data_IF_300185595182
#
_entry.id   IF_300185595182
#
_cell.length_a   1.000
_cell.length_b   1.000
_cell.length_c   1.000
_cell.angle_alpha   90.00
_cell.angle_beta   90.00
_cell.angle_gamma   90.00
#
_symmetry.space_group_name_H-M   'P 1'
#
loop_
_entity.id
_entity.type
_entity.pdbx_description
1 polymer ?
#
# COMPACT_ATOMS: atom_id res chain seq x y z
N UNK A 1 -46.86 50.83 -41.51
CA UNK A 1 -45.60 51.02 -40.66
C UNK A 1 -45.65 49.77 -39.73
N UNK A 2 -45.02 48.91 -39.66
CA UNK A 2 -43.89 48.74 -39.09
C UNK A 2 -43.53 49.02 -37.32
N UNK A 3 -43.93 47.70 -37.23
CA UNK A 3 -42.68 46.75 -36.72
C UNK A 3 -41.91 47.57 -35.76
N UNK A 4 -41.75 46.94 -34.20
CA UNK A 4 -40.99 46.94 -33.23
C UNK A 4 -40.21 45.95 -33.32
N UNK A 5 -38.64 45.67 -33.35
CA UNK A 5 -38.41 44.57 -33.12
C UNK A 5 -37.52 45.04 -31.89
N UNK A 6 -37.85 44.38 -30.81
CA UNK A 6 -36.84 44.46 -29.48
C UNK A 6 -35.96 43.39 -30.13
N UNK A 7 -34.53 44.08 -29.52
CA UNK A 7 -33.06 43.34 -29.97
C UNK A 7 -32.65 43.12 -28.85
N UNK A 8 -32.84 42.34 -27.95
CA UNK A 8 -32.70 40.96 -26.76
C UNK A 8 -30.92 40.67 -27.41
N UNK A 9 -30.22 41.45 -26.81
CA UNK A 9 -28.60 40.93 -27.02
C UNK A 9 -28.40 39.75 -26.47
N UNK A 10 -28.00 38.88 -27.22
CA UNK A 10 -27.27 37.40 -26.49
C UNK A 10 -26.16 37.71 -25.64
N UNK A 11 -26.26 37.11 -24.42
CA UNK A 11 -25.49 37.18 -23.45
C UNK A 11 -24.14 35.72 -24.16
N UNK A 12 -23.08 35.68 -24.07
CA UNK A 12 -22.43 34.68 -24.52
C UNK A 12 -22.42 33.53 -23.59
N UNK A 13 -23.00 32.12 -23.33
CA UNK A 13 -22.90 31.09 -22.35
C UNK A 13 -21.31 31.15 -21.88
N UNK A 14 -20.89 31.23 -20.97
CA UNK A 14 -19.13 30.58 -21.02
C UNK A 14 -19.18 29.15 -21.27
N UNK A 15 -18.12 28.85 -22.33
CA UNK A 15 -17.24 28.43 -23.07
C UNK A 15 -16.03 27.83 -22.13
N UNK A 16 -16.07 28.17 -20.98
CA UNK A 16 -14.77 28.03 -19.57
C UNK A 16 -14.91 26.98 -18.60
N UNK A 17 -16.08 26.12 -18.78
CA UNK A 17 -16.84 26.05 -17.53
C UNK A 17 -15.94 24.20 -17.37
N UNK A 18 -15.85 23.18 -18.35
CA UNK A 18 -15.33 22.02 -18.06
C UNK A 18 -13.73 21.61 -17.96
N UNK A 19 -13.16 22.34 -19.31
CA UNK A 19 -11.33 22.10 -19.35
C UNK A 19 -10.85 22.98 -18.15
N UNK A 20 -11.09 24.05 -17.93
CA UNK A 20 -10.74 24.89 -16.67
C UNK A 20 -10.98 24.22 -15.35
N UNK A 21 -12.20 24.06 -14.95
CA UNK A 21 -12.40 22.91 -13.70
C UNK A 21 -11.64 21.58 -13.62
N UNK A 22 -11.05 21.26 -14.87
CA UNK A 22 -9.89 19.82 -15.04
C UNK A 22 -8.96 20.48 -14.24
N UNK A 23 -8.45 21.42 -13.99
CA UNK A 23 -6.88 21.83 -13.71
C UNK A 23 -6.97 22.65 -12.24
N UNK A 24 -7.95 22.20 -11.34
CA UNK A 24 -8.42 22.96 -10.13
C UNK A 24 -8.57 21.61 -9.31
N UNK A 25 -8.90 20.31 -9.32
CA UNK A 25 -9.36 18.92 -9.07
C UNK A 25 -7.47 18.21 -8.15
N UNK A 26 -8.04 17.47 -7.47
CA UNK A 26 -7.03 16.83 -7.01
C UNK A 26 -7.24 15.03 -6.63
N UNK A 27 -6.40 14.32 -7.67
CA UNK A 27 -6.29 13.45 -8.15
C UNK A 27 -5.76 12.53 -7.60
N UNK A 28 -6.35 10.93 -7.32
CA UNK A 28 -5.38 10.17 -6.02
C UNK A 28 -6.09 8.77 -6.29
N UNK A 29 -4.55 8.31 -7.05
CA UNK A 29 -4.66 6.29 -7.29
C UNK A 29 -4.61 6.04 -6.27
N UNK A 30 -5.42 4.74 -6.09
CA UNK A 30 -5.19 3.65 -4.58
C UNK A 30 -5.26 2.44 -5.34
N UNK A 31 -4.40 2.14 -4.86
CA UNK A 31 -3.76 1.03 -4.88
C UNK A 31 -3.24 -0.52 -3.81
N UNK A 32 -4.11 -1.27 -4.21
CA UNK A 32 -4.66 -2.74 -3.32
C UNK A 32 -3.55 -3.49 -2.59
N UNK A 33 -3.18 -4.35 -1.95
CA UNK A 33 -2.40 -5.64 -1.56
C UNK A 33 -2.27 -6.56 -2.86
N UNK A 34 -1.32 -7.42 -2.53
CA UNK A 34 -1.24 -8.93 -3.35
C UNK A 34 -2.14 -9.83 -3.06
N UNK A 35 -2.41 -10.44 -3.95
CA UNK A 35 -4.18 -10.96 -4.27
C UNK A 35 -5.12 -10.34 -3.45
N UNK A 36 -4.76 -9.24 -3.32
CA UNK A 36 -6.06 -8.20 -2.80
C UNK A 36 -7.09 -7.77 -4.37
N UNK A 37 -7.93 -7.13 -3.45
CA UNK A 37 -8.98 -6.48 -4.70
C UNK A 37 -9.39 -4.60 -4.29
N UNK A 38 -10.31 -4.14 -5.10
CA UNK A 38 -10.72 -2.55 -5.16
C UNK A 38 -11.45 -2.58 -3.99
N UNK A 39 -11.96 -3.94 -2.97
CA UNK A 39 -12.68 -4.11 -1.56
C UNK A 39 -11.83 -3.55 -0.79
N UNK A 40 -10.31 -3.66 -0.46
CA UNK A 40 -9.55 -3.60 0.42
C UNK A 40 -9.38 -1.98 0.53
N UNK A 41 -9.60 -1.53 -0.75
CA UNK A 41 -9.49 0.06 -0.67
C UNK A 41 -10.67 1.16 -0.48
N UNK A 42 -11.70 0.43 -0.54
CA UNK A 42 -13.28 0.83 -0.93
C UNK A 42 -13.82 1.87 -0.52
N UNK A 43 -13.45 1.30 1.03
CA UNK A 43 -13.91 2.28 2.60
C UNK A 43 -13.18 3.78 2.46
N UNK A 44 -11.81 4.01 2.32
CA UNK A 44 -10.69 4.75 1.72
C UNK A 44 -11.51 5.91 0.20
N UNK A 45 -12.05 4.77 -0.41
CA UNK A 45 -12.27 5.44 -1.74
C UNK A 45 -13.49 6.51 -1.69
N UNK A 46 -14.60 5.70 -0.85
CA UNK A 46 -15.89 6.75 -0.53
C UNK A 46 -15.61 7.69 0.31
N UNK A 47 -14.12 7.55 1.43
CA UNK A 47 -14.24 8.17 2.09
C UNK A 47 -13.30 9.91 2.07
N UNK A 48 -12.85 9.69 0.70
CA UNK A 48 -11.65 10.68 -0.32
C UNK A 48 -12.86 11.01 -1.05
N UNK A 49 -13.23 10.29 -1.82
CA UNK A 49 -14.76 10.89 -2.65
C UNK A 49 -15.49 11.90 -2.16
N UNK A 50 -16.05 11.77 -0.83
CA UNK A 50 -16.68 12.49 0.05
C UNK A 50 -16.44 13.76 0.55
N UNK A 51 -14.86 13.78 -0.08
CA UNK A 51 -13.99 15.11 0.37
C UNK A 51 -13.78 15.68 -1.01
N UNK A 52 -14.55 15.87 -2.07
CA UNK A 52 -14.28 15.81 -3.81
C UNK A 52 -13.25 15.56 -4.14
N UNK A 53 -12.48 14.69 -4.14
CA UNK A 53 -11.10 13.56 -4.33
C UNK A 53 -11.54 13.25 -5.82
N UNK A 54 -10.72 13.45 -6.83
CA UNK A 54 -11.10 12.12 -8.24
C UNK A 54 -10.23 11.33 -7.59
N UNK A 55 -11.00 10.12 -7.14
CA UNK A 55 -10.27 9.04 -6.50
C UNK A 55 -10.30 7.61 -7.82
N UNK A 56 -9.14 7.33 -8.34
CA UNK A 56 -9.14 6.27 -9.33
C UNK A 56 -8.91 4.56 -8.09
N UNK A 57 -9.53 3.67 -8.24
CA UNK A 57 -9.52 2.73 -7.41
C UNK A 57 -9.14 1.32 -7.91
N UNK A 58 -7.86 1.21 -8.23
CA UNK A 58 -6.94 0.52 -9.59
C UNK A 58 -7.26 -0.97 -8.85
N UNK A 59 -7.45 -1.53 -9.95
CA UNK A 59 -7.63 -2.92 -9.85
C UNK A 59 -6.18 -3.34 -10.49
N UNK A 60 -5.38 -4.49 -9.83
CA UNK A 60 -4.07 -4.65 -10.07
C UNK A 60 -4.22 -5.61 -11.67
N UNK A 61 -3.59 -5.96 -12.33
CA UNK A 61 -3.54 -6.97 -13.21
C UNK A 61 -3.61 -8.15 -12.60
N UNK A 62 -4.64 -9.18 -13.26
CA UNK A 62 -4.69 -10.60 -12.69
C UNK A 62 -5.43 -10.53 -11.29
N UNK A 63 -5.85 -9.38 -10.59
CA UNK A 63 -6.25 -9.38 -9.37
C UNK A 63 -7.97 -9.09 -9.67
N UNK A 64 -8.76 -9.33 -8.87
CA UNK A 64 -9.91 -9.27 -8.51
C UNK A 64 -10.87 -10.07 -9.43
N UNK A 65 -10.37 -10.81 -10.53
CA UNK A 65 -10.70 -11.44 -11.22
C UNK A 65 -11.18 -12.79 -11.11
N UNK A 66 -12.28 -13.91 -11.23
CA UNK A 66 -13.16 -15.38 -10.47
C UNK A 66 -11.82 -16.07 -10.93
N UNK A 67 -11.06 -15.94 -11.64
CA UNK A 67 -10.21 -17.04 -11.74
C UNK A 67 -8.40 -16.43 -11.81
N UNK A 68 -8.02 -17.07 -10.44
CA UNK A 68 -6.86 -16.16 -9.86
C UNK A 68 -5.72 -16.58 -10.73
N UNK A 69 -6.25 -17.31 -12.04
CA UNK A 69 -5.10 -18.16 -12.74
C UNK A 69 -4.00 -16.91 -13.59
N UNK A 70 -4.91 -15.63 -13.75
CA UNK A 70 -4.26 -14.69 -14.15
C UNK A 70 -3.38 -14.03 -13.86
N UNK A 71 -2.71 -14.43 -12.33
CA UNK A 71 -1.52 -14.31 -11.91
C UNK A 71 0.00 -14.99 -12.03
N UNK A 72 -0.61 -15.92 -12.63
CA UNK A 72 0.15 -16.72 -13.21
C UNK A 72 0.87 -15.67 -14.83
N UNK A 73 0.01 -14.82 -15.82
CA UNK A 73 0.89 -14.45 -17.11
C UNK A 73 0.75 -13.34 -16.29
N UNK A 74 0.34 -12.47 -15.43
CA UNK A 74 1.13 -11.22 -14.76
C UNK A 74 2.21 -11.28 -13.91
N UNK A 75 3.64 -9.98 -14.57
CA UNK A 75 4.44 -9.83 -13.58
C UNK A 75 4.26 -8.94 -12.59
N UNK A 76 5.58 -8.20 -12.55
CA UNK A 76 5.29 -7.38 -11.36
C UNK A 76 5.57 -5.66 -12.32
N UNK A 77 6.64 -6.02 -13.08
CA UNK A 77 6.18 -4.58 -14.27
C UNK A 77 5.00 -4.09 -14.92
N UNK A 78 4.17 -5.28 -15.10
CA UNK A 78 3.07 -5.07 -15.71
C UNK A 78 1.63 -4.24 -14.58
N UNK A 79 2.19 -4.67 -13.25
CA UNK A 79 1.65 -3.35 -11.98
C UNK A 79 2.16 -2.34 -11.80
N UNK A 80 3.28 -2.26 -12.11
CA UNK A 80 3.85 -1.10 -12.33
C UNK A 80 3.12 -0.08 -12.61
N UNK A 81 3.26 -0.56 -14.49
CA UNK A 81 2.83 -0.23 -15.88
C UNK A 81 1.18 0.56 -15.42
N UNK A 82 0.54 -0.59 -14.90
CA UNK A 82 -1.16 0.14 -14.39
C UNK A 82 -1.02 0.92 -13.42
N UNK A 83 -0.07 1.08 -12.49
CA UNK A 83 0.17 2.09 -11.58
C UNK A 83 0.60 3.78 -11.97
N UNK A 84 1.04 3.26 -13.05
CA UNK A 84 2.00 4.71 -13.97
C UNK A 84 0.85 5.32 -15.14
N UNK A 85 -0.08 4.37 -15.59
CA UNK A 85 -0.89 5.02 -16.65
C UNK A 85 -1.99 5.69 -15.80
N UNK A 86 -2.39 4.86 -14.67
CA UNK A 86 -3.49 5.83 -13.95
C UNK A 86 -2.81 7.00 -13.68
N UNK A 87 -1.30 7.19 -12.98
CA UNK A 87 -0.87 8.36 -12.79
C UNK A 87 -0.98 9.09 -13.86
N UNK A 88 -0.57 8.79 -15.18
CA UNK A 88 -0.67 10.19 -16.39
C UNK A 88 -2.01 10.35 -17.01
N UNK A 89 -3.28 9.55 -16.77
CA UNK A 89 -4.16 9.71 -17.06
C UNK A 89 -4.94 10.44 -15.94
N UNK A 90 -4.46 10.71 -14.67
CA UNK A 90 -4.92 12.18 -14.01
C UNK A 90 -4.23 13.10 -13.86
N UNK A 91 -2.37 12.69 -14.36
CA UNK A 91 -1.98 14.54 -14.49
C UNK A 91 -2.37 15.16 -15.81
N UNK A 92 -3.31 14.53 -16.73
CA UNK A 92 -4.08 15.33 -17.57
C UNK A 92 -4.91 16.11 -17.11
N UNK A 93 -5.90 15.43 -16.23
CA UNK A 93 -7.08 16.08 -15.49
C UNK A 93 -7.16 16.42 -14.44
N UNK A 94 -6.00 16.56 -13.66
CA UNK A 94 -5.85 17.34 -12.07
C UNK A 94 -4.87 18.24 -11.60
N UNK A 95 -4.92 19.09 -11.32
CA UNK A 95 -3.42 20.24 -11.06
C UNK A 95 -2.59 19.36 -9.27
N UNK A 96 -2.86 18.77 -8.63
CA UNK A 96 -2.28 17.96 -7.82
C UNK A 96 -2.88 16.47 -8.13
N UNK A 97 -1.61 15.70 -7.83
CA UNK A 97 -1.68 14.00 -8.35
C UNK A 97 -0.93 13.31 -7.03
N UNK A 98 -1.69 12.27 -6.55
CA UNK A 98 -1.29 11.29 -5.66
C UNK A 98 -1.50 10.28 -5.40
N UNK A 99 -0.61 9.37 -4.85
CA UNK A 99 -0.10 7.83 -4.91
C UNK A 99 -0.72 7.36 -3.76
N UNK A 100 -1.58 6.21 -3.32
CA UNK A 100 -2.02 5.82 -1.78
C UNK A 100 -1.90 4.40 -2.03
N UNK A 101 -1.04 3.79 -1.36
CA UNK A 101 -1.14 1.87 -1.66
C UNK A 101 -0.77 1.37 -0.26
N UNK A 102 -1.59 0.23 -0.51
CA UNK A 102 -1.30 -0.81 0.43
C UNK A 102 -0.50 -2.47 0.24
N UNK A 103 0.31 -2.21 1.14
CA UNK A 103 1.03 -3.75 0.94
C UNK A 103 1.84 -3.26 -0.20
N UNK A 104 1.61 -4.63 -1.30
CA UNK A 104 2.39 -4.58 -2.43
C UNK A 104 2.17 -3.24 -3.23
N UNK A 105 0.50 -3.00 -2.77
CA UNK A 105 0.21 -1.27 -3.51
C UNK A 105 1.37 -0.51 -3.11
N UNK A 106 1.60 -0.08 -1.70
CA UNK A 106 2.10 0.56 -1.03
C UNK A 106 3.83 0.32 -1.44
N UNK A 107 4.18 -0.91 -1.50
CA UNK A 107 5.55 -0.79 -2.40
C UNK A 107 5.50 -0.16 -3.82
N UNK A 108 4.35 -0.68 -4.77
CA UNK A 108 4.23 -0.01 -6.04
C UNK A 108 4.40 1.77 -6.25
N UNK A 109 3.71 2.45 -5.36
CA UNK A 109 3.25 3.46 -5.61
C UNK A 109 4.77 4.00 -4.80
N UNK A 110 5.76 3.58 -4.45
CA UNK A 110 6.57 4.51 -3.98
C UNK A 110 7.64 4.10 -4.57
N UNK A 111 8.00 3.02 -5.31
CA UNK A 111 8.32 3.00 -6.71
C UNK A 111 8.66 3.87 -8.02
N UNK A 112 6.36 3.97 -8.27
CA UNK A 112 6.20 4.87 -9.44
C UNK A 112 7.02 6.65 -8.81
N UNK A 113 6.52 6.84 -7.50
CA UNK A 113 7.33 8.12 -7.22
C UNK A 113 8.51 8.19 -6.87
N UNK A 114 9.61 7.50 -7.36
CA UNK A 114 10.90 7.31 -7.41
C UNK A 114 11.38 7.91 -8.86
N UNK A 115 10.28 7.51 -10.05
CA UNK A 115 10.12 8.14 -11.56
C UNK A 115 9.72 8.58 -12.08
N UNK A 116 8.17 8.71 -11.39
CA UNK A 116 7.30 10.20 -11.45
C UNK A 116 7.10 10.89 -10.71
N UNK A 117 7.21 12.40 -10.77
CA UNK A 117 6.38 13.75 -10.18
C UNK A 117 5.27 13.28 -9.87
N UNK A 118 5.04 13.55 -8.65
CA UNK A 118 3.94 13.31 -7.69
C UNK A 118 3.62 13.86 -6.74
N UNK A 119 2.55 14.46 -6.19
CA UNK A 119 2.05 16.21 -5.42
C UNK A 119 2.25 15.15 -3.82
N UNK A 120 2.03 13.89 -3.47
CA UNK A 120 2.17 12.95 -2.38
C UNK A 120 1.67 11.80 -3.06
N UNK A 121 2.74 10.94 -1.91
CA UNK A 121 2.72 9.38 -1.42
C UNK A 121 2.02 8.88 -0.62
N UNK A 122 1.44 7.85 -0.20
CA UNK A 122 1.07 7.43 1.10
C UNK A 122 1.42 5.52 0.92
N UNK A 123 2.02 5.11 2.17
CA UNK A 123 2.31 4.23 1.65
C UNK A 123 2.14 2.99 2.99
N UNK A 124 1.03 1.90 2.92
CA UNK A 124 0.68 1.36 4.33
C UNK A 124 0.58 0.36 4.08
N UNK A 125 1.65 -0.25 5.30
CA UNK A 125 2.10 -1.53 5.62
C UNK A 125 3.32 -2.04 4.61
N UNK A 126 4.19 -1.27 3.94
CA UNK A 126 4.87 -1.57 2.61
C UNK A 126 6.24 -2.43 3.02
N UNK A 127 6.35 -3.44 2.25
CA UNK A 127 6.80 -4.77 2.49
C UNK A 127 7.94 -3.75 1.75
N UNK A 128 9.56 -4.37 2.52
CA UNK A 128 10.60 -3.91 1.82
C UNK A 128 11.97 -5.22 1.89
N UNK A 129 11.83 -5.81 2.75
CA UNK A 129 12.38 -7.06 3.05
C UNK A 129 11.46 -8.57 3.57
N UNK A 130 10.66 -8.34 2.98
CA UNK A 130 9.85 -9.82 2.68
C UNK A 130 10.99 -11.08 2.54
N UNK A 131 11.14 -11.72 3.32
CA UNK A 131 11.76 -13.00 3.34
C UNK A 131 12.36 -13.40 2.20
N UNK A 132 13.53 -12.69 1.30
CA UNK A 132 14.16 -12.54 -0.05
C UNK A 132 14.93 -13.96 -0.36
N UNK A 133 15.39 -14.71 1.01
CA UNK A 133 16.07 -15.80 1.10
C UNK A 133 15.26 -16.94 0.42
N UNK A 134 13.29 -17.24 0.56
CA UNK A 134 12.66 -18.06 0.60
C UNK A 134 12.25 -17.69 -1.52
N UNK A 135 12.79 -16.81 -1.80
CA UNK A 135 12.31 -16.79 -3.71
C UNK A 135 12.86 -18.31 -4.21
N UNK A 136 14.14 -19.04 -4.06
CA UNK A 136 14.23 -20.28 -4.81
C UNK A 136 13.57 -21.23 -4.18
N UNK A 137 12.84 -21.19 -3.22
CA UNK A 137 12.20 -21.91 -2.52
C UNK A 137 10.59 -22.10 -2.95
N UNK A 138 10.14 -20.74 -3.43
CA UNK A 138 8.95 -20.63 -3.51
C UNK A 138 8.90 -20.63 -5.77
N UNK A 139 10.33 -20.76 -5.83
CA UNK A 139 10.48 -20.92 -7.60
C UNK A 139 10.43 -22.71 -7.75
N UNK A 140 10.82 -23.44 -7.07
CA UNK A 140 10.59 -24.82 -6.49
C UNK A 140 8.92 -25.28 -6.44
N UNK A 141 8.34 -24.54 -5.48
CA UNK A 141 6.80 -24.79 -4.90
C UNK A 141 6.41 -24.63 -5.76
N UNK A 142 6.10 -23.52 -6.52
CA UNK A 142 5.26 -23.32 -7.90
C UNK A 142 5.00 -24.28 -8.58
N UNK A 143 6.12 -25.26 -8.83
CA UNK A 143 5.97 -26.42 -9.94
C UNK A 143 4.95 -27.49 -9.71
N UNK A 144 5.37 -27.60 -8.00
CA UNK A 144 4.19 -28.85 -7.56
C UNK A 144 2.75 -28.32 -7.02
N UNK A 145 2.86 -27.07 -6.90
CA UNK A 145 1.54 -26.82 -5.78
C UNK A 145 1.21 -25.07 -6.21
N UNK A 146 1.08 -24.40 -7.64
CA UNK A 146 1.13 -23.24 -8.12
C UNK A 146 0.35 -22.40 -7.27
N UNK A 147 -0.96 -23.29 -6.73
CA UNK A 147 -1.76 -21.87 -5.86
C UNK A 147 -1.99 -22.56 -4.22
N UNK A 148 -2.07 -22.02 -3.54
CA UNK A 148 -2.36 -22.40 -2.21
C UNK A 148 -3.62 -21.78 -1.54
N UNK A 149 -4.19 -23.12 -0.94
CA UNK A 149 -5.72 -22.60 0.64
C UNK A 149 -5.12 -21.26 0.90
N UNK A 150 -5.41 -19.90 1.17
CA UNK A 150 -5.42 -19.14 1.69
C UNK A 150 -6.89 -18.40 3.01
N UNK A 151 -6.79 -18.93 4.10
CA UNK A 151 -8.27 -19.14 5.03
C UNK A 151 -7.86 -17.33 6.22
N UNK A 152 -6.67 -17.28 6.25
CA UNK A 152 -6.61 -16.24 7.36
C UNK A 152 -6.11 -15.08 6.71
N UNK A 153 -7.30 -14.02 7.11
CA UNK A 153 -6.61 -12.74 7.08
C UNK A 153 -6.48 -11.72 8.22
N UNK A 154 -5.04 -11.40 8.10
CA UNK A 154 -4.16 -10.45 9.09
C UNK A 154 -5.16 -9.07 9.21
N UNK A 155 -6.61 -9.15 9.68
CA UNK A 155 -7.11 -8.30 10.62
C UNK A 155 -6.99 -8.73 11.98
N UNK A 156 -7.16 -7.95 13.26
CA UNK A 156 -7.22 -7.93 14.57
C UNK A 156 -8.67 -8.25 14.25
N UNK A 157 -10.25 -7.33 14.19
CA UNK A 157 -10.89 -7.41 14.19
C UNK A 157 -11.76 -8.72 14.09
N UNK A 158 -12.34 -9.44 14.69
CA UNK A 158 -13.32 -10.84 14.39
C UNK A 158 -14.34 -10.48 13.62
N UNK A 159 -14.98 -9.33 13.75
CA UNK A 159 -16.26 -8.69 13.11
C UNK A 159 -15.93 -8.45 11.60
N UNK A 160 -14.93 -7.34 11.23
CA UNK A 160 -14.32 -7.12 9.89
C UNK A 160 -13.77 -8.02 9.36
N UNK A 161 -12.77 -9.27 10.59
CA UNK A 161 -12.16 -10.35 9.68
C UNK A 161 -13.52 -11.04 9.26
N UNK A 162 -14.27 -11.70 10.02
CA UNK A 162 -15.55 -12.32 9.17
C UNK A 162 -16.11 -11.88 7.72
N UNK A 163 -16.59 -10.70 8.17
CA UNK A 163 -17.43 -9.88 7.00
C UNK A 163 -16.07 -9.90 5.52
N UNK A 164 -14.91 -9.46 5.55
CA UNK A 164 -14.12 -9.26 4.43
C UNK A 164 -13.48 -11.05 4.32
N UNK A 165 -13.77 -11.93 5.30
CA UNK A 165 -13.77 -13.60 4.87
C UNK A 165 -14.82 -13.87 4.12
N UNK A 166 -15.56 -13.71 4.31
CA UNK A 166 -17.06 -13.73 3.63
C UNK A 166 -16.93 -13.15 2.30
N UNK A 167 -16.65 -11.84 2.08
CA UNK A 167 -16.52 -11.31 0.66
C UNK A 167 -15.57 -12.06 -0.08
N UNK A 168 -14.56 -12.15 0.13
CA UNK A 168 -13.68 -12.97 -0.45
C UNK A 168 -13.75 -14.38 -0.59
N UNK A 169 -14.71 -14.80 -0.41
CA UNK A 169 -15.15 -16.67 -0.01
C UNK A 169 -16.15 -16.23 -1.13
N UNK A 170 -17.26 -14.92 -1.50
CA UNK A 170 -18.09 -14.94 -2.64
C UNK A 170 -17.40 -14.70 -4.24
N UNK A 171 -16.40 -14.35 -3.83
CA UNK A 171 -15.23 -13.66 -5.11
C UNK A 171 -14.51 -15.03 -5.77
N UNK A 172 -14.16 -16.23 -4.68
CA UNK A 172 -13.32 -16.90 -5.06
C UNK A 172 -11.81 -16.95 -4.80
N UNK A 173 -11.95 -16.03 -4.13
CA UNK A 173 -10.06 -15.43 -4.13
C UNK A 173 -9.73 -16.27 -2.79
N UNK A 174 -9.99 -16.94 -2.56
CA UNK A 174 -9.35 -18.02 -1.68
C UNK A 174 -7.61 -18.49 -2.01
N UNK A 175 -7.50 -18.24 -3.39
CA UNK A 175 -6.55 -19.35 -3.74
C UNK A 175 -5.13 -18.26 -4.00
N UNK A 176 -4.27 -18.30 -3.58
CA UNK A 176 -3.07 -17.36 -3.44
C UNK A 176 -2.43 -18.16 -4.45
N UNK A 177 -1.39 -17.20 -5.45
CA UNK A 177 -0.99 -17.98 -6.83
C UNK A 177 0.41 -18.12 -6.03
N UNK A 178 1.28 -18.40 -6.17
CA UNK A 178 2.72 -18.81 -5.76
C UNK A 178 3.91 -17.62 -6.96
N UNK A 179 3.00 -17.97 -8.11
CA UNK A 179 3.81 -16.36 -8.88
C UNK A 179 3.83 -15.50 -9.17
N UNK A 180 2.29 -14.89 -8.07
CA UNK A 180 2.69 -13.38 -7.65
C UNK A 180 3.76 -13.29 -6.49
N UNK A 181 3.60 -13.76 -5.63
CA UNK A 181 4.50 -14.19 -4.43
C UNK A 181 6.00 -14.14 -5.12
N UNK A 182 6.82 -15.09 -5.68
CA UNK A 182 7.55 -14.71 -6.74
C UNK A 182 7.88 -13.80 -7.40
N UNK A 183 7.16 -12.89 -8.08
CA UNK A 183 7.06 -11.50 -8.71
C UNK A 183 7.49 -10.28 -7.21
N UNK A 184 6.15 -10.20 -6.37
CA UNK A 184 6.75 -9.62 -5.34
C UNK A 184 8.26 -9.39 -4.93
N UNK A 185 8.76 -11.02 -4.57
CA UNK A 185 10.08 -10.92 -3.82
C UNK A 185 10.99 -10.85 -5.27
N UNK A 186 10.88 -10.80 -6.35
CA UNK A 186 11.75 -10.38 -7.53
C UNK A 186 11.87 -8.84 -7.37
N UNK A 187 10.16 -7.76 -7.29
CA UNK A 187 10.19 -6.43 -7.36
C UNK A 187 11.14 -5.75 -5.97
N UNK A 188 10.92 -6.50 -4.76
CA UNK A 188 11.72 -5.67 -3.26
C UNK A 188 13.32 -5.32 -3.92
N UNK A 189 14.10 -5.93 -4.61
CA UNK A 189 15.34 -5.40 -4.64
C UNK A 189 15.27 -4.11 -5.53
N UNK A 190 14.50 -4.29 -6.56
CA UNK A 190 14.11 -2.99 -7.88
C UNK A 190 13.73 -1.64 -6.70
N UNK A 191 12.55 -2.14 -6.04
CA UNK A 191 12.08 -0.97 -5.07
C UNK A 191 13.13 -0.28 -4.17
N UNK A 192 14.38 -1.05 -3.69
CA UNK A 192 15.34 -0.78 -2.81
C UNK A 192 16.21 -0.31 -3.25
N UNK A 193 16.55 -0.25 -4.58
CA UNK A 193 16.99 0.78 -5.44
C UNK A 193 16.84 1.83 -5.73
N UNK A 194 15.50 2.11 -5.89
CA UNK A 194 14.62 3.56 -6.60
C UNK A 194 14.44 4.10 -4.97
N UNK A 195 14.13 3.55 -3.86
CA UNK A 195 13.46 4.24 -2.60
C UNK A 195 14.85 5.60 -2.41
N UNK A 196 16.04 5.91 -2.79
CA UNK A 196 16.62 7.02 -2.87
C UNK A 196 16.63 8.51 -3.75
N UNK A 197 15.31 8.00 -4.37
CA UNK A 197 15.29 9.02 -5.51
C UNK A 197 13.64 9.50 -5.32
N UNK A 198 13.13 8.59 -4.19
CA UNK A 198 12.10 9.07 -4.11
C UNK A 198 11.86 10.84 -3.08
N UNK A 199 11.69 11.99 -4.07
CA UNK A 199 11.49 13.25 -3.13
C UNK A 199 10.14 13.75 -2.76
N UNK A 200 9.09 13.03 -3.32
CA UNK A 200 7.78 13.63 -3.06
C UNK A 200 7.25 13.36 -1.48
N UNK A 201 6.24 14.39 -1.17
CA UNK A 201 6.08 14.25 -0.03
C UNK A 201 5.57 13.07 0.82
N UNK A 202 5.55 12.12 1.75
CA UNK A 202 5.85 11.04 1.92
C UNK A 202 5.13 10.89 3.30
N UNK A 203 3.53 9.86 3.75
CA UNK A 203 3.06 9.55 4.65
C UNK A 203 2.97 8.23 4.86
N UNK A 204 4.21 7.84 5.43
CA UNK A 204 4.09 6.14 6.12
C UNK A 204 3.67 5.46 6.80
N UNK A 205 2.85 4.86 6.98
CA UNK A 205 1.75 3.86 7.79
C UNK A 205 2.18 2.35 8.20
N UNK A 206 2.74 2.09 9.26
CA UNK A 206 2.62 1.01 9.69
C UNK A 206 1.75 0.56 11.03
N UNK A 207 1.37 -0.93 10.77
CA UNK A 207 0.86 -1.63 12.08
C UNK A 207 1.81 -2.18 13.00
N UNK A 208 1.70 -2.12 14.38
CA UNK A 208 2.38 -2.64 15.61
C UNK A 208 2.55 -3.84 15.39
N UNK A 209 1.61 -4.41 14.94
CA UNK A 209 1.33 -6.05 15.30
C UNK A 209 1.01 -6.67 13.60
N UNK A 210 1.35 -6.04 13.13
CA UNK A 210 1.43 -6.67 11.46
C UNK A 210 2.30 -8.08 11.76
N UNK A 211 1.62 -8.82 11.12
CA UNK A 211 2.38 -10.33 11.05
C UNK A 211 2.89 -11.25 9.35
N UNK A 212 2.43 -10.07 8.53
CA UNK A 212 2.49 -10.24 7.24
C UNK A 212 3.79 -9.31 6.79
N UNK A 213 4.01 -8.26 6.96
CA UNK A 213 5.07 -7.31 7.10
C UNK A 213 5.85 -6.68 8.10
N UNK A 214 6.94 -6.76 8.45
CA UNK A 214 7.82 -6.43 10.02
C UNK A 214 7.69 -5.08 9.43
N UNK A 215 7.21 -4.46 10.76
CA UNK A 215 6.64 -2.85 10.96
C UNK A 215 8.39 -2.21 11.19
N UNK A 216 9.71 -3.14 10.82
CA UNK A 216 11.08 -2.38 10.74
C UNK A 216 10.80 -1.87 9.17
N UNK A 217 10.27 -2.57 8.23
CA UNK A 217 10.25 -2.23 6.54
C UNK A 217 9.74 -0.89 6.21
N UNK A 218 8.84 -0.88 6.90
CA UNK A 218 8.48 1.26 6.69
C UNK A 218 9.20 1.76 7.79
N UNK A 219 10.01 1.55 8.62
CA UNK A 219 11.25 2.18 9.10
C UNK A 219 12.39 2.19 8.33
N UNK A 220 12.36 1.62 7.64
CA UNK A 220 13.64 1.42 6.48
C UNK A 220 13.33 2.71 5.37
N UNK A 221 11.71 2.42 4.83
CA UNK A 221 11.31 2.98 3.96
C UNK A 221 11.38 4.21 4.15
N UNK A 222 11.16 4.76 5.38
CA UNK A 222 11.42 6.35 6.21
C UNK A 222 12.23 7.01 6.28
N UNK A 223 13.50 6.02 6.68
CA UNK A 223 14.95 6.18 6.08
C UNK A 223 15.76 6.55 5.30
N UNK A 224 15.15 5.52 4.01
CA UNK A 224 15.81 5.67 2.91
C UNK A 224 15.28 6.31 1.63
N UNK A 225 14.00 6.61 1.94
CA UNK A 225 13.78 8.05 0.88
C UNK A 225 14.09 9.31 0.99
N UNK A 226 14.66 9.87 0.25
CA UNK A 226 15.08 11.45 0.01
C UNK A 226 13.88 12.36 0.23
N UNK A 227 13.08 12.58 0.40
CA UNK A 227 11.90 13.29 0.34
C UNK A 227 12.01 14.27 1.55
N UNK A 228 12.04 15.87 1.55
CA UNK A 228 12.28 16.39 2.60
C UNK A 228 11.32 16.67 3.50
N UNK A 229 10.12 16.45 3.07
CA UNK A 229 8.75 16.33 4.11
C UNK A 229 8.06 14.99 4.15
N UNK A 230 8.11 14.08 4.99
CA UNK A 230 8.34 12.70 5.26
C UNK A 230 7.94 12.21 6.98
N UNK A 231 6.64 11.56 6.90
CA UNK A 231 6.07 10.91 8.16
C UNK A 231 6.13 9.49 8.83
N UNK A 232 5.83 9.05 9.50
CA UNK A 232 5.66 7.84 9.66
C UNK A 232 5.25 7.85 11.03
N UNK A 233 3.77 6.81 10.61
CA UNK A 233 2.64 6.78 11.72
C UNK A 233 3.03 5.44 11.96
N UNK A 234 2.44 4.81 13.62
CA UNK A 234 2.46 3.48 13.79
C UNK A 234 1.14 3.25 14.63
N UNK A 235 0.09 2.48 14.08
CA UNK A 235 -1.21 2.06 14.41
C UNK A 235 -0.53 0.57 15.19
N UNK A 236 -1.66 0.74 16.51
CA UNK A 236 -1.49 0.23 17.76
C UNK A 236 -2.77 -1.48 17.93
N UNK A 237 -3.67 -0.59 17.38
CA UNK A 237 -5.19 -1.45 17.36
C UNK A 237 -5.28 -2.88 16.14
N UNK A 238 -4.06 -2.31 15.34
CA UNK A 238 -4.53 -3.13 13.90
C UNK A 238 -3.38 -4.01 13.73
N UNK A 239 -3.86 -5.05 12.78
CA UNK A 239 -2.60 -6.33 12.26
C UNK A 239 -2.97 -5.30 10.87
N UNK A 240 -2.41 -6.43 9.72
CA UNK A 240 -1.38 -6.01 8.37
C UNK A 240 -2.48 -5.08 7.26
N UNK A 241 -4.11 -5.70 7.58
CA UNK A 241 -5.29 -4.63 6.66
C UNK A 241 -5.64 -3.38 7.66
N UNK A 242 -4.82 -2.66 7.55
CA UNK A 242 -5.39 -1.44 8.52
C UNK A 242 -6.37 -0.49 7.83
N UNK A 243 -6.83 -0.93 6.87
CA UNK A 243 -7.79 -0.20 6.24
C UNK A 243 -9.24 -1.05 6.24
N UNK A 244 -9.44 -2.03 6.60
CA UNK A 244 -10.31 -2.83 7.16
C UNK A 244 -10.04 -3.40 8.69
N UNK A 245 -9.74 -2.62 9.75
CA UNK A 245 -9.46 -2.94 10.93
C UNK A 245 -9.65 -1.98 11.87
N UNK A 246 -8.87 -2.33 13.62
CA UNK A 246 -9.54 -1.15 14.30
C UNK A 246 -9.21 0.40 14.52
N UNK A 247 -8.11 0.80 13.63
CA UNK A 247 -7.47 1.99 13.65
C UNK A 247 -8.24 2.43 11.54
N UNK A 248 -9.02 1.88 11.40
CA UNK A 248 -9.39 2.30 9.70
C UNK A 248 -9.63 3.54 9.49
N UNK A 249 -10.81 4.07 10.45
CA UNK A 249 -10.73 5.21 10.72
C UNK A 249 -10.06 6.42 10.89
N UNK A 250 -8.79 5.97 11.43
CA UNK A 250 -8.19 6.82 11.76
C UNK A 250 -6.87 7.06 10.45
N UNK A 251 -6.80 5.97 10.01
CA UNK A 251 -6.02 5.59 8.78
C UNK A 251 -6.62 6.56 7.55
N UNK A 252 -7.72 6.64 7.82
CA UNK A 252 -8.63 7.82 6.60
C UNK A 252 -8.38 8.62 6.77
N UNK A 253 -8.31 9.11 7.98
CA UNK A 253 -8.36 10.85 8.50
C UNK A 253 -7.00 11.15 8.10
N UNK A 254 -6.17 10.30 8.60
CA UNK A 254 -4.55 10.62 8.42
C UNK A 254 -4.18 10.87 6.95
N UNK A 255 -4.72 10.15 6.15
CA UNK A 255 -4.52 10.09 4.52
C UNK A 255 -5.29 11.11 3.78
N UNK A 256 -6.52 11.81 4.30
CA UNK A 256 -6.98 12.80 3.63
C UNK A 256 -6.70 14.34 4.25
N UNK A 257 -5.94 14.18 5.55
CA UNK A 257 -5.36 15.30 6.35
C UNK A 257 -4.47 15.99 5.62
N UNK A 258 -3.25 14.62 4.87
CA UNK A 258 -2.07 14.71 4.34
C UNK A 258 -2.60 15.14 3.20
N UNK A 259 -3.26 14.50 2.24
CA UNK A 259 -3.40 14.99 0.92
C UNK A 259 -4.35 16.06 0.66
N UNK A 260 -5.28 16.63 1.59
CA UNK A 260 -5.31 18.16 1.54
C UNK A 260 -4.51 18.96 1.85
N UNK A 261 -3.31 18.83 2.89
CA UNK A 261 -2.41 19.80 3.30
C UNK A 261 -1.49 19.66 1.98
N UNK A 262 -1.16 18.85 1.03
CA UNK A 262 -0.42 19.19 -0.31
C UNK A 262 -1.11 19.54 -1.65
N UNK A 263 -2.57 19.48 -1.21
CA UNK A 263 -3.21 19.60 -2.38
C UNK A 263 -3.43 21.00 -2.16
N UNK A 264 -3.22 21.52 -1.04
CA UNK A 264 -3.41 23.22 -0.28
C UNK A 264 -2.35 24.13 -1.15
N UNK A 265 -0.99 23.38 -0.43
CA UNK A 265 0.68 23.44 -0.95
C UNK A 265 0.44 23.88 -2.59
N UNK A 266 -0.14 22.98 -3.51
CA UNK A 266 -0.20 23.13 -4.74
C UNK A 266 -1.81 24.00 -5.41
N UNK A 267 -2.53 25.32 -4.19
CA UNK A 267 -3.60 26.19 -4.66
C UNK A 267 -5.00 25.28 -5.44
N UNK A 268 -4.47 24.03 -5.16
CA UNK A 268 -6.07 23.30 -5.22
C UNK A 268 -7.21 22.81 -3.83
N UNK A 269 -7.58 24.08 -3.81
CA UNK A 269 -8.52 23.85 -2.90
C UNK A 269 -9.78 22.46 -2.73
N UNK A 270 -9.60 21.49 -1.67
CA UNK A 270 -10.58 20.33 -1.87
C UNK A 270 -11.41 20.68 -0.42
N UNK A 271 -12.89 20.71 -0.87
CA UNK A 271 -13.57 20.61 0.19
C UNK A 271 -13.81 19.75 1.30
N UNK A 272 -13.52 20.28 2.51
CA UNK A 272 -13.74 19.29 3.85
C UNK A 272 -13.38 20.24 5.02
N UNK A 273 -13.89 20.19 6.22
CA UNK A 273 -13.39 20.49 7.24
C UNK A 273 -12.46 20.63 7.36
N UNK A 274 -11.95 21.52 8.35
CA UNK A 274 -10.34 22.46 8.30
C UNK A 274 -9.18 21.25 9.15
N UNK A 275 -8.59 20.61 8.44
CA UNK A 275 -8.13 18.98 8.74
C UNK A 275 -6.90 19.85 9.75
N UNK A 276 -6.58 20.63 9.70
CA UNK A 276 -5.31 21.06 10.69
C UNK A 276 -4.83 20.29 12.18
N UNK A 277 -6.38 20.04 12.90
CA UNK A 277 -6.52 19.75 14.08
C UNK A 277 -6.64 18.43 14.12
N UNK A 278 -6.41 17.11 12.78
CA UNK A 278 -6.45 15.98 12.99
C UNK A 278 -4.77 15.28 12.75
N UNK A 279 -4.36 16.62 12.35
CA UNK A 279 -3.15 17.06 11.87
C UNK A 279 -1.58 16.88 13.01
N UNK A 280 -2.18 18.03 13.84
CA UNK A 280 -1.05 18.41 15.15
C UNK A 280 -1.27 17.56 16.25
N UNK A 281 -1.97 16.75 15.96
CA UNK A 281 -2.24 15.58 17.44
C UNK A 281 -1.69 14.27 17.25
N UNK A 282 -0.89 13.48 15.95
CA UNK A 282 -0.30 12.71 14.91
C UNK A 282 1.29 13.44 14.73
N UNK A 283 1.41 14.35 14.55
CA UNK A 283 2.88 14.94 13.94
C UNK A 283 3.62 15.16 14.41
N UNK A 284 3.97 14.69 15.82
CA UNK A 284 5.41 14.45 16.26
C UNK A 284 6.50 13.87 15.33
N UNK A 285 7.73 14.28 14.97
CA UNK A 285 8.38 13.95 14.47
C UNK A 285 9.20 12.57 15.11
N UNK A 286 9.51 11.48 14.64
CA UNK A 286 9.78 10.48 15.60
C UNK A 286 11.20 10.59 16.69
N UNK A 287 10.65 11.22 18.10
CA UNK A 287 11.84 10.61 18.83
C UNK A 287 12.21 9.19 19.56
N UNK A 288 13.02 8.46 18.96
CA UNK A 288 13.54 7.09 19.33
C UNK A 288 13.09 7.07 21.08
N UNK A 289 12.68 5.72 21.36
CA UNK A 289 12.36 6.04 23.17
C UNK A 289 13.82 6.52 23.67
N UNK A 290 14.17 7.13 24.59
CA UNK A 290 15.61 7.09 25.53
C UNK A 290 15.99 6.35 26.30
N UNK A 291 17.19 5.36 25.39
CA UNK A 291 18.17 4.74 25.78
C UNK A 291 18.72 4.99 27.26
N UNK A 292 18.20 3.88 28.25
CA UNK A 292 18.64 4.19 29.84
C UNK A 292 19.99 3.94 29.28
N UNK A 293 21.18 4.71 30.12
CA UNK A 293 22.25 4.88 29.39
C UNK A 293 23.50 3.70 29.20
N UNK A 294 23.81 3.07 28.10
CA UNK A 294 24.74 2.20 28.15
C UNK A 294 25.85 2.90 26.60
N UNK A 295 27.15 3.26 27.03
CA UNK A 295 27.53 4.18 25.96
C UNK A 295 28.41 2.92 24.88
N UNK A 296 28.39 3.28 23.74
CA UNK A 296 28.87 3.30 22.21
C UNK A 296 29.97 1.65 22.28
N UNK A 297 29.88 0.66 23.48
CA UNK A 297 30.46 -0.19 22.51
C UNK A 297 29.60 -1.72 22.34
N UNK A 298 28.40 -1.22 22.73
CA UNK A 298 27.63 -2.52 22.42
C UNK A 298 26.95 -2.67 20.92
N UNK A 299 26.95 -0.83 20.26
CA UNK A 299 26.34 -0.51 18.90
C UNK A 299 27.66 -1.52 18.20
N UNK A 300 29.24 -1.03 18.24
CA UNK A 300 30.21 -1.73 17.51
C UNK A 300 30.32 -3.18 17.51
N UNK A 301 29.69 -3.62 18.70
CA UNK A 301 30.37 -5.25 19.16
C UNK A 301 28.45 -5.93 18.01
N UNK A 302 27.86 -5.22 18.38
CA UNK A 302 26.31 -6.01 17.08
C UNK A 302 26.62 -5.75 16.03
N UNK A 303 27.35 -4.76 15.37
CA UNK A 303 27.94 -4.72 13.71
C UNK A 303 28.86 -5.42 13.61
N UNK A 304 29.71 -5.63 14.52
CA UNK A 304 30.72 -6.85 14.03
C UNK A 304 30.27 -8.63 14.30
N UNK A 305 28.98 -8.43 15.12
CA UNK A 305 28.59 -9.70 15.04
C UNK A 305 27.83 -10.13 14.34
N UNK A 306 27.01 -9.23 13.22
CA UNK A 306 26.02 -9.25 12.19
C UNK A 306 26.91 -9.50 11.06
N UNK A 307 27.93 -9.59 10.94
CA UNK A 307 29.05 -9.80 9.85
C UNK A 307 29.34 -11.54 9.98
N UNK A 308 29.82 -11.81 11.39
CA UNK A 308 29.57 -13.53 11.65
C UNK A 308 28.74 -14.10 11.66
N UNK A 309 27.26 -13.85 11.79
CA UNK A 309 26.51 -14.76 12.50
C UNK A 309 25.97 -15.09 10.34
N UNK A 310 26.82 -14.65 9.38
CA UNK A 310 26.49 -15.14 8.06
C UNK A 310 27.10 -16.44 8.03
N UNK A 311 26.97 -17.14 8.94
CA UNK A 311 27.57 -18.92 8.64
C UNK A 311 27.07 -19.47 10.02
N UNK A 312 26.11 -20.58 9.64
CA UNK A 312 25.64 -22.35 9.95
C UNK A 312 24.52 -21.99 9.03
N UNK A 313 24.53 -22.87 8.18
CA UNK A 313 23.54 -23.71 7.37
C UNK A 313 23.14 -24.95 8.23
N UNK A 314 23.28 -25.83 9.09
CA UNK A 314 23.19 -27.24 9.83
C UNK A 314 22.07 -26.96 10.49
N UNK A 315 22.24 -25.77 11.51
CA UNK A 315 21.12 -26.09 12.30
C UNK A 315 19.52 -26.00 11.79
N UNK A 316 19.74 -24.88 10.64
CA UNK A 316 18.00 -25.17 10.48
C UNK A 316 17.19 -26.29 9.59
N UNK A 317 18.45 -27.25 9.19
CA UNK A 317 17.84 -28.48 8.28
C UNK A 317 16.98 -29.36 9.50
N UNK A 318 17.42 -28.89 10.96
CA UNK A 318 16.74 -30.18 11.97
C UNK A 318 15.61 -29.75 12.00
N UNK A 319 15.55 -28.53 12.84
CA UNK A 319 14.51 -27.74 12.82
C UNK A 319 13.23 -28.00 11.47
N UNK A 320 13.51 -28.44 10.45
CA UNK A 320 12.58 -28.32 9.73
C UNK A 320 11.89 -29.79 9.26
N UNK A 321 12.95 -30.47 9.17
CA UNK A 321 12.33 -31.86 9.62
C UNK A 321 11.60 -31.90 10.57
N UNK A 322 11.94 -31.80 12.07
CA UNK A 322 10.55 -31.43 12.54
C UNK A 322 9.56 -31.00 12.70
N UNK A 323 9.61 -30.35 12.39
CA UNK A 323 8.40 -29.64 11.62
C UNK A 323 7.50 -29.96 10.10
N UNK A 324 8.50 -30.69 9.44
CA UNK A 324 7.37 -31.19 8.14
C UNK A 324 6.69 -32.73 9.13
N UNK A 325 7.27 -33.08 10.45
CA UNK A 325 6.68 -34.41 10.70
C UNK A 325 5.85 -34.45 11.41
N UNK A 326 6.05 -33.14 12.29
CA UNK A 326 4.97 -32.51 13.04
C UNK A 326 3.51 -32.49 12.55
N UNK A 327 3.31 -31.63 11.28
CA UNK A 327 2.77 -30.79 10.12
C UNK A 327 1.55 -32.77 9.35
N UNK A 328 2.53 -33.45 9.11
CA UNK A 328 2.34 -34.81 8.42
C UNK A 328 1.52 -36.06 9.55
N UNK A 329 2.24 -35.80 10.38
CA UNK A 329 1.77 -36.80 11.46
C UNK A 329 -0.07 -35.64 12.04
N UNK A 330 -0.38 -34.92 11.91
CA UNK A 330 -1.39 -34.29 12.32
C UNK A 330 -2.52 -34.45 11.11
N UNK A 331 -2.18 -34.23 9.76
CA UNK A 331 -2.70 -34.46 8.72
C UNK A 331 -2.91 -35.81 8.62
N UNK A 332 -2.43 -36.87 8.73
CA UNK A 332 -2.86 -38.33 8.48
C UNK A 332 -3.73 -38.54 9.90
N UNK A 333 -3.76 -38.26 11.19
CA UNK A 333 -4.98 -38.71 12.08
C UNK A 333 -6.21 -37.85 11.76
N UNK A 334 -6.27 -37.06 10.47
CA UNK A 334 -7.58 -36.87 9.95
C UNK A 334 -7.93 -37.37 8.92
N UNK A 335 -7.43 -38.79 8.63
CA UNK A 335 -7.95 -39.36 7.49
C UNK A 335 -7.63 -40.65 7.51
N UNK A 336 -8.74 -41.24 8.26
CA UNK A 336 -9.26 -42.34 8.33
C UNK A 336 -10.84 -42.37 8.65
N UNK A 337 -11.78 -43.38 7.84
CA UNK A 337 -13.09 -43.36 7.48
C UNK A 337 -13.36 -43.64 9.02
#
# INVERSE_FOLDING_TARGET
>A
MAFLFSTSADLPEGKGTEETRRKEEAGVVLVHGLNGSRYDMQELEVYLRARGLQVVNLLLPGHGEEDVTRLVEVGWRDWVEAVRSELQALKHRCAAVFLVGHSLGGALVLYVAAQEAVDGVVAMCAPLHLYSWTLPFIRLARRLMPRIRWAWEDIRDPAARYAYSRQRFKQSHQWRVLAAIENLLEFLPHLRQALPAVTAPALIMVARHDHVVPPRDGRAIYHQISSPEKYLITFHRSYHLITKDYDREEVFEKTAAFLTEQAHKRGVVIQGENHQRAWQQAGTPFEPPPVPGLQTRCWRWCQQQWQLTSMRTAQFAQCFTSWAALVYTQTAKKLKP
#
